data_IF_059292538340
#
_entry.id   IF_059292538340
#
_cell.length_a   1.000
_cell.length_b   1.000
_cell.length_c   1.000
_cell.angle_alpha   90.00
_cell.angle_beta   90.00
_cell.angle_gamma   90.00
#
_symmetry.space_group_name_H-M   'P 1'
#
loop_
_entity.id
_entity.type
_entity.pdbx_description
1 polymer ?
#
# COMPACT_ATOMS: atom_id res chain seq x y z
N UNK A 1 -5.78 2.82 17.51
CA UNK A 1 -5.70 3.45 16.88
C UNK A 1 -6.61 3.19 16.19
N UNK A 2 -7.50 3.96 15.77
CA UNK A 2 -8.50 3.74 13.94
C UNK A 2 -7.54 2.95 12.71
N UNK A 3 -8.17 1.94 11.97
CA UNK A 3 -7.24 1.39 11.36
C UNK A 3 -8.01 2.26 9.61
N UNK A 4 -7.35 3.40 9.65
CA UNK A 4 -7.10 3.94 8.32
C UNK A 4 -6.35 3.47 6.86
N UNK A 5 -7.35 2.27 6.57
CA UNK A 5 -7.17 1.46 5.83
C UNK A 5 -7.31 2.41 4.40
N UNK A 6 -6.82 2.04 3.18
CA UNK A 6 -6.91 2.22 2.01
C UNK A 6 -8.12 2.36 1.21
N UNK A 7 -9.03 3.25 1.31
CA UNK A 7 -10.54 3.05 0.96
C UNK A 7 -10.12 2.83 -0.80
N UNK A 8 -11.05 2.13 -1.58
CA UNK A 8 -10.86 1.71 -3.23
C UNK A 8 -10.26 3.28 -3.68
N UNK A 9 -11.36 4.55 -4.24
CA UNK A 9 -10.66 5.17 -4.43
C UNK A 9 -9.28 6.02 -4.07
N UNK A 10 -8.74 5.78 -2.54
CA UNK A 10 -7.54 6.06 -2.58
C UNK A 10 -6.59 5.18 -3.09
N UNK A 11 -6.67 3.67 -3.10
CA UNK A 11 -5.71 3.04 -3.83
C UNK A 11 -5.99 3.13 -5.42
N UNK A 12 -6.89 3.39 -6.08
CA UNK A 12 -7.10 3.79 -7.58
C UNK A 12 -6.11 4.87 -7.95
N UNK A 13 -6.29 5.97 -7.31
CA UNK A 13 -5.57 6.99 -7.17
C UNK A 13 -3.84 6.83 -7.33
N UNK A 14 -3.85 6.42 -6.28
CA UNK A 14 -2.26 6.01 -5.64
C UNK A 14 -1.75 4.63 -6.75
N UNK A 15 -2.69 3.79 -7.47
CA UNK A 15 -2.17 2.77 -8.25
C UNK A 15 -2.01 3.67 -9.60
N UNK A 16 -3.06 4.37 -10.30
CA UNK A 16 -2.71 4.80 -11.43
C UNK A 16 -1.29 6.04 -11.33
N UNK A 17 -0.76 6.72 -9.97
CA UNK A 17 0.26 7.38 -10.16
C UNK A 17 1.46 6.48 -10.21
N UNK A 18 1.56 5.33 -9.55
CA UNK A 18 2.92 4.12 -9.20
C UNK A 18 3.08 3.36 -10.87
N UNK A 19 1.62 3.19 -11.60
CA UNK A 19 1.78 2.69 -13.03
C UNK A 19 2.40 3.82 -13.74
N UNK A 20 2.21 4.96 -13.62
CA UNK A 20 2.63 6.24 -14.39
C UNK A 20 3.78 6.03 -14.64
N UNK A 21 4.80 5.75 -13.48
CA UNK A 21 5.86 5.64 -13.29
C UNK A 21 6.84 5.04 -14.08
N UNK A 22 5.65 3.65 -14.64
CA UNK A 22 6.79 2.99 -15.50
C UNK A 22 7.75 1.26 -14.92
N UNK A 23 7.32 2.38 -13.74
CA UNK A 23 8.42 1.11 -12.85
C UNK A 23 7.21 -0.24 -11.87
N UNK A 24 6.36 -0.03 -11.86
CA UNK A 24 5.10 -0.59 -10.99
C UNK A 24 4.52 -0.97 -12.32
N UNK A 25 4.16 -2.24 -12.37
CA UNK A 25 3.22 -3.20 -12.87
C UNK A 25 2.36 -3.34 -12.55
N UNK A 26 0.79 -3.97 -13.26
CA UNK A 26 -0.39 -4.23 -12.87
C UNK A 26 -0.07 -5.86 -12.07
N UNK A 27 -0.39 -5.65 -10.47
CA UNK A 27 -0.33 -7.02 -9.80
C UNK A 27 -1.59 -6.52 -8.78
N UNK A 28 -2.37 -7.59 -8.77
CA UNK A 28 -3.92 -7.28 -7.47
C UNK A 28 -2.93 -7.30 -6.30
N UNK A 29 -1.68 -7.63 -5.81
CA UNK A 29 -1.11 -8.33 -4.92
C UNK A 29 -0.56 -6.95 -4.48
N UNK A 30 -0.25 -6.06 -5.28
CA UNK A 30 0.13 -4.48 -4.90
C UNK A 30 -0.43 -3.81 -3.79
N UNK A 31 -1.63 -3.75 -3.67
CA UNK A 31 -2.28 -3.07 -2.54
C UNK A 31 -1.98 -3.88 -1.35
N UNK A 32 -1.94 -5.19 -1.11
CA UNK A 32 -2.02 -5.77 -0.22
C UNK A 32 0.13 -5.15 0.48
N UNK A 33 0.15 -5.68 -0.38
CA UNK A 33 2.31 -4.66 0.13
C UNK A 33 2.40 -3.47 0.35
N UNK A 34 1.29 -2.35 -0.41
CA UNK A 34 1.05 -1.21 0.38
C UNK A 34 0.49 -0.96 1.51
N UNK A 35 -0.40 -1.88 1.64
CA UNK A 35 -1.28 -1.90 3.05
C UNK A 35 -0.08 -2.43 4.12
N UNK A 36 1.03 -3.39 3.93
CA UNK A 36 1.99 -3.95 4.96
C UNK A 36 2.71 -2.33 5.54
N UNK A 37 2.92 -2.17 3.81
CA UNK A 37 4.18 -0.68 4.10
C UNK A 37 3.06 0.28 5.07
N UNK A 38 2.45 0.49 5.06
CA UNK A 38 1.14 1.33 5.83
C UNK A 38 1.45 1.29 7.36
N UNK A 39 1.10 0.01 7.36
CA UNK A 39 0.55 -0.54 8.76
C UNK A 39 2.34 -1.09 9.54
N UNK A 40 3.50 -1.14 8.97
CA UNK A 40 4.56 -0.88 9.59
C UNK A 40 5.37 0.31 9.62
N UNK A 41 4.70 1.71 9.13
CA UNK A 41 5.07 2.66 8.95
C UNK A 41 3.89 3.52 10.79
N UNK A 42 2.63 2.94 10.57
CA UNK A 42 2.05 3.78 11.44
C UNK A 42 2.39 2.70 13.25
N UNK A 43 2.62 1.61 12.59
CA UNK A 43 3.42 1.01 14.57
C UNK A 43 4.73 0.28 14.67
N UNK A 44 5.46 0.53 13.44
CA UNK A 44 7.26 0.70 13.95
C UNK A 44 7.10 -0.82 13.60
N UNK A 45 6.53 -2.11 13.58
CA UNK A 45 6.83 -2.93 13.70
C UNK A 45 8.38 -3.34 12.79
N UNK A 46 8.95 -4.74 13.00
CA UNK A 46 10.12 -5.32 12.23
C UNK A 46 9.45 -5.79 11.14
N UNK A 47 10.21 -5.35 9.70
CA UNK A 47 9.22 -6.31 8.44
C UNK A 47 9.17 -7.93 8.77
N UNK A 48 10.08 -8.35 9.64
CA UNK A 48 10.03 -9.76 10.16
C UNK A 48 8.60 -10.44 10.90
N UNK A 49 8.28 -9.31 11.04
CA UNK A 49 6.65 -9.69 12.43
C UNK A 49 5.36 -9.32 11.29
N UNK A 50 5.65 -8.96 10.16
CA UNK A 50 4.46 -8.08 9.33
C UNK A 50 4.02 -9.83 8.37
#
# INVERSE_FOLDING_TARGET
MPRLMLTDARWEKLFHLMKSTGRVYDKPEHRQTFEGILYRLRTGIPWRDL
#
